data_IF_429489871801
#
_entry.id   IF_429489871801
#
_cell.length_a   1.000
_cell.length_b   1.000
_cell.length_c   1.000
_cell.angle_alpha   90.00
_cell.angle_beta   90.00
_cell.angle_gamma   90.00
#
_symmetry.space_group_name_H-M   'P 1'
#
loop_
_entity.id
_entity.type
_entity.pdbx_description
1 polymer ?
#
# COMPACT_ATOMS: atom_id res chain seq x y z
N UNK A 1 7.38 -0.09 -20.55
CA UNK A 1 7.60 -0.29 -19.13
C UNK A 1 8.84 0.56 -18.48
N UNK A 2 9.60 0.46 -19.10
CA UNK A 2 11.18 0.86 -17.81
C UNK A 2 11.55 2.16 -18.53
N UNK A 3 11.00 2.39 -20.16
CA UNK A 3 11.23 3.89 -21.46
C UNK A 3 10.22 4.51 -20.87
N UNK A 4 9.15 4.51 -20.79
CA UNK A 4 8.08 5.22 -20.18
C UNK A 4 7.77 5.42 -19.10
N UNK A 5 8.39 4.51 -17.92
CA UNK A 5 8.73 4.97 -16.46
C UNK A 5 9.38 6.42 -16.31
N UNK A 6 10.57 5.84 -17.12
CA UNK A 6 11.75 7.18 -16.92
C UNK A 6 11.33 8.44 -17.77
N UNK A 7 10.37 8.61 -18.83
CA UNK A 7 10.02 9.43 -19.21
C UNK A 7 9.21 10.51 -18.55
N UNK A 8 8.10 9.64 -17.64
CA UNK A 8 7.19 10.35 -16.62
C UNK A 8 7.80 10.64 -15.38
N UNK A 9 9.36 9.92 -14.97
CA UNK A 9 10.21 10.38 -14.38
C UNK A 9 10.62 12.03 -14.63
N UNK A 10 11.11 12.20 -15.81
CA UNK A 10 11.94 13.21 -16.41
C UNK A 10 10.44 14.42 -16.58
N UNK A 11 9.39 13.97 -17.18
CA UNK A 11 8.70 15.08 -17.28
C UNK A 11 7.78 15.51 -15.88
N UNK A 12 7.79 14.76 -15.08
CA UNK A 12 7.67 14.91 -13.33
C UNK A 12 8.70 16.47 -13.02
N UNK A 13 9.68 15.79 -13.28
CA UNK A 13 11.03 16.43 -12.41
C UNK A 13 11.26 17.82 -13.15
N UNK A 14 10.93 17.71 -15.02
CA UNK A 14 10.91 18.78 -15.48
C UNK A 14 9.66 19.96 -15.06
N UNK A 15 8.24 19.51 -14.76
CA UNK A 15 6.76 20.14 -14.18
C UNK A 15 7.81 21.14 -12.89
N UNK A 16 8.05 20.10 -12.16
CA UNK A 16 8.63 20.54 -10.37
C UNK A 16 9.61 21.77 -10.40
N UNK A 17 10.67 21.59 -11.86
CA UNK A 17 11.42 22.87 -12.25
C UNK A 17 10.81 24.10 -12.25
N UNK A 18 9.92 23.50 -13.64
CA UNK A 18 9.67 25.55 -13.97
C UNK A 18 8.60 25.55 -13.13
N UNK A 19 8.10 24.88 -12.34
CA UNK A 19 7.02 25.59 -11.06
C UNK A 19 7.87 26.76 -9.99
N UNK A 20 9.00 25.81 -9.70
CA UNK A 20 9.78 26.52 -8.66
C UNK A 20 10.59 27.79 -9.48
N UNK A 21 11.00 27.73 -10.87
CA UNK A 21 11.58 29.20 -11.68
C UNK A 21 10.45 30.28 -11.51
N UNK A 22 9.09 29.55 -12.42
CA UNK A 22 7.83 30.72 -11.97
C UNK A 22 7.88 31.36 -10.45
N UNK A 23 8.14 30.51 -9.23
CA UNK A 23 7.78 31.04 -7.92
C UNK A 23 8.54 32.33 -7.58
N UNK A 24 10.17 31.37 -7.99
CA UNK A 24 11.43 32.55 -7.65
C UNK A 24 11.24 34.16 -8.56
N UNK A 25 10.87 33.57 -9.90
CA UNK A 25 10.97 34.87 -10.61
C UNK A 25 9.95 35.80 -9.96
N UNK A 26 8.57 35.02 -10.11
CA UNK A 26 7.34 35.73 -9.57
C UNK A 26 7.44 36.98 -7.89
N UNK A 27 8.25 36.29 -7.35
CA UNK A 27 9.16 36.49 -5.84
C UNK A 27 9.81 37.57 -5.76
N UNK A 28 10.47 37.83 -7.09
CA UNK A 28 11.47 38.74 -7.16
C UNK A 28 10.81 40.06 -7.68
N UNK A 29 9.90 39.90 -8.72
CA UNK A 29 9.02 40.92 -9.19
C UNK A 29 8.13 42.02 -7.79
N UNK A 30 7.99 41.18 -7.07
CA UNK A 30 6.88 41.67 -5.63
C UNK A 30 7.31 41.94 -4.73
N UNK A 31 6.37 43.25 -4.36
CA UNK A 31 6.98 43.87 -3.29
C UNK A 31 6.87 43.13 -2.18
N UNK A 32 7.85 43.86 -1.28
CA UNK A 32 8.07 43.00 -0.02
C UNK A 32 6.71 42.67 1.28
N UNK A 33 6.12 43.72 1.34
CA UNK A 33 5.38 43.44 1.96
C UNK A 33 3.93 42.92 1.19
N UNK A 34 3.58 42.73 0.01
CA UNK A 34 2.67 41.46 -0.66
C UNK A 34 3.46 40.14 -0.74
N UNK A 35 4.66 39.98 -0.64
CA UNK A 35 5.42 39.08 -0.57
C UNK A 35 5.00 38.27 0.81
N UNK A 36 5.90 38.83 2.22
CA UNK A 36 5.58 39.06 3.61
C UNK A 36 3.91 38.41 3.32
N UNK A 37 2.82 39.04 3.27
CA UNK A 37 1.56 38.81 3.11
C UNK A 37 1.14 37.16 3.02
N UNK A 38 1.60 36.51 1.18
CA UNK A 38 1.28 36.18 0.41
C UNK A 38 1.89 34.60 1.18
N UNK A 39 3.60 34.96 1.97
CA UNK A 39 4.39 33.45 2.23
C UNK A 39 2.94 33.34 3.09
N UNK A 40 2.68 34.30 4.16
CA UNK A 40 1.73 34.14 5.58
C UNK A 40 0.48 33.36 4.70
N UNK A 41 -0.02 33.50 4.04
CA UNK A 41 -1.45 32.54 3.79
C UNK A 41 -1.08 31.19 2.86
N UNK A 42 0.45 30.94 1.95
CA UNK A 42 0.83 29.28 1.82
C UNK A 42 1.36 29.24 2.80
N UNK A 43 2.12 29.67 4.14
CA UNK A 43 2.34 28.87 5.00
C UNK A 43 1.30 28.37 6.06
N UNK A 44 0.13 28.64 5.91
CA UNK A 44 -0.98 28.26 6.42
C UNK A 44 -1.65 27.14 5.63
N UNK A 45 -1.69 27.56 4.46
CA UNK A 45 -1.62 25.74 3.18
C UNK A 45 -0.49 24.93 3.54
N UNK A 46 0.48 25.40 3.92
CA UNK A 46 1.41 24.07 4.17
C UNK A 46 1.09 23.27 5.34
N UNK A 47 0.58 24.26 6.57
CA UNK A 47 0.32 23.96 7.82
C UNK A 47 -0.88 22.62 7.79
N UNK A 48 -1.68 23.19 7.07
CA UNK A 48 -2.81 22.44 6.92
C UNK A 48 -2.69 21.26 5.76
N UNK A 49 -1.35 20.90 4.85
CA UNK A 49 -0.99 19.99 4.38
C UNK A 49 -0.35 18.89 4.93
N UNK A 50 0.45 19.80 6.39
CA UNK A 50 1.01 18.62 7.23
C UNK A 50 0.28 17.87 8.50
N UNK A 51 -0.57 18.49 8.65
CA UNK A 51 -1.53 17.68 9.59
C UNK A 51 -2.09 16.64 8.75
N UNK A 52 -2.42 17.11 7.04
CA UNK A 52 -3.17 16.01 7.07
C UNK A 52 -1.60 14.73 6.64
N UNK A 53 -0.82 14.89 6.76
CA UNK A 53 0.18 14.17 6.45
C UNK A 53 0.66 13.27 7.56
N UNK A 54 0.29 14.00 8.74
CA UNK A 54 0.39 13.38 10.19
C UNK A 54 -0.90 12.46 9.97
N UNK A 55 -2.11 12.71 9.97
CA UNK A 55 -3.43 12.03 9.91
C UNK A 55 -2.94 10.72 9.34
N UNK A 56 -2.14 10.94 7.70
CA UNK A 56 -2.30 9.67 6.70
C UNK A 56 -1.37 8.56 7.74
N UNK A 57 -0.18 9.39 8.06
CA UNK A 57 0.74 8.37 9.01
C UNK A 57 -0.08 7.32 9.83
N UNK A 58 -0.50 7.96 10.96
CA UNK A 58 -1.71 7.64 12.19
C UNK A 58 -2.52 5.96 11.52
N UNK A 59 -3.26 6.76 10.11
CA UNK A 59 -3.86 6.13 9.64
C UNK A 59 -3.26 4.80 9.12
N UNK A 60 -2.42 4.39 8.42
CA UNK A 60 -1.46 3.51 7.95
C UNK A 60 -0.82 3.04 8.69
N UNK A 61 -0.47 3.57 10.26
CA UNK A 61 -0.17 2.62 11.34
C UNK A 61 -1.33 1.81 11.97
N UNK A 62 -2.70 2.25 11.89
CA UNK A 62 -3.16 1.28 12.16
C UNK A 62 -3.95 0.57 11.04
N UNK A 63 -3.69 1.00 9.91
CA UNK A 63 -4.25 -0.31 8.48
C UNK A 63 -3.04 -1.23 8.68
N UNK A 64 -1.63 -0.83 9.22
CA UNK A 64 -0.75 -2.14 9.08
C UNK A 64 -1.09 -2.89 10.20
N UNK A 65 -1.61 -2.35 11.33
CA UNK A 65 -1.46 -3.27 12.52
C UNK A 65 -2.96 -3.96 12.29
N UNK A 66 -4.12 -3.48 11.44
CA UNK A 66 -5.41 -4.21 11.15
C UNK A 66 -4.97 -5.70 10.20
N UNK A 67 -4.08 -5.21 9.22
CA UNK A 67 -3.70 -6.15 7.98
C UNK A 67 -2.95 -7.48 8.81
N UNK A 68 -2.12 -7.08 10.13
CA UNK A 68 -1.42 -8.19 10.62
C UNK A 68 -2.01 -8.94 11.46
N UNK A 69 -3.27 -8.55 12.01
CA UNK A 69 -4.35 -9.38 12.78
C UNK A 69 -5.45 -10.22 11.77
N UNK A 70 -5.03 -9.40 10.70
CA UNK A 70 -6.00 -10.48 9.57
C UNK A 70 -5.12 -11.55 9.05
N UNK A 71 -3.50 -10.90 9.17
CA UNK A 71 -3.21 -12.47 8.63
C UNK A 71 -2.93 -13.34 9.48
N UNK A 72 -2.68 -12.76 11.60
CA UNK A 72 -3.01 -13.45 12.57
C UNK A 72 -4.22 -14.75 12.52
N UNK A 73 -5.08 -14.14 11.96
CA UNK A 73 -6.61 -14.87 11.56
C UNK A 73 -6.65 -16.05 10.57
N UNK A 74 -6.07 -15.76 9.99
CA UNK A 74 -5.60 -16.43 8.67
C UNK A 74 -5.20 -17.71 8.71
N UNK A 75 -3.97 -17.54 9.53
CA UNK A 75 -3.06 -18.44 9.70
C UNK A 75 -3.57 -19.57 10.93
N UNK A 76 -4.56 -18.89 11.62
CA UNK A 76 -5.14 -19.54 12.85
C UNK A 76 -6.80 -20.71 12.19
N UNK A 77 -6.97 -19.70 11.44
CA UNK A 77 -7.77 -21.00 10.49
C UNK A 77 -6.93 -21.51 9.52
N UNK A 78 -6.24 -21.70 8.75
CA UNK A 78 -5.50 -22.27 8.58
C UNK A 78 -4.72 -23.52 9.51
N UNK A 79 -4.28 -22.88 10.61
CA UNK A 79 -3.79 -24.13 11.43
C UNK A 79 -5.03 -25.36 12.17
N UNK A 80 -5.96 -24.69 11.97
CA UNK A 80 -7.34 -25.38 13.09
C UNK A 80 -7.73 -26.62 11.32
N UNK A 81 -7.75 -25.71 10.15
CA UNK A 81 -8.31 -26.70 8.63
C UNK A 81 -7.38 -27.51 8.88
N UNK A 82 -6.22 -27.44 9.13
CA UNK A 82 -4.88 -28.40 8.65
C UNK A 82 -4.73 -29.33 10.01
N UNK A 83 -5.26 -28.82 10.93
CA UNK A 83 -5.30 -30.19 12.29
C UNK A 83 -6.67 -31.28 11.75
N UNK A 84 -7.52 -30.64 11.47
CA UNK A 84 -9.17 -31.42 11.31
C UNK A 84 -8.73 -32.33 9.77
N UNK A 85 -8.36 -31.78 8.88
CA UNK A 85 -7.59 -32.22 7.47
C UNK A 85 -6.74 -33.49 7.55
N UNK A 86 -5.71 -33.62 8.84
CA UNK A 86 -4.88 -34.48 9.13
C UNK A 86 -5.10 -35.16 9.82
N UNK A 87 -5.92 -35.04 10.86
CA UNK A 87 -6.32 -35.96 12.09
C UNK A 87 -8.02 -36.98 10.89
N UNK A 88 -8.38 -36.30 10.31
CA UNK A 88 -9.29 -36.95 9.23
C UNK A 88 -8.74 -38.47 8.43
N UNK A 89 -7.45 -37.77 7.97
CA UNK A 89 -6.61 -38.73 7.08
C UNK A 89 -6.45 -39.96 7.90
N UNK A 90 -5.84 -39.89 9.04
CA UNK A 90 -5.09 -40.28 10.67
C UNK A 90 -6.27 -41.40 11.20
N UNK A 91 -7.66 -41.07 10.96
CA UNK A 91 -8.41 -41.88 11.57
C UNK A 91 -8.94 -42.54 10.13
N UNK A 92 -8.83 -42.40 8.76
CA UNK A 92 -9.62 -43.10 8.11
C UNK A 92 -8.37 -44.64 7.94
N UNK A 93 -7.26 -43.86 8.04
CA UNK A 93 -6.11 -44.98 7.86
C UNK A 93 -6.15 -45.57 8.56
N UNK A 94 -6.28 -45.68 9.93
CA UNK A 94 -6.66 -46.46 11.34
C UNK A 94 -7.70 -47.46 11.26
N UNK A 95 -8.83 -46.89 10.35
CA UNK A 95 -10.41 -47.35 10.50
C UNK A 95 -10.14 -48.41 9.36
N UNK A 96 -9.31 -48.42 8.30
CA UNK A 96 -9.38 -49.39 7.18
C UNK A 96 -8.33 -50.02 7.42
N UNK A 97 -7.86 -50.49 8.27
CA UNK A 97 -7.05 -51.70 8.91
C UNK A 97 -7.77 -52.63 9.42
N UNK A 98 -7.82 -54.21 8.98
CA UNK A 98 -8.09 -55.57 9.64
C UNK A 98 -7.31 -55.98 10.64
N UNK A 99 -6.94 -55.28 11.86
CA UNK A 99 -6.14 -55.37 12.91
C UNK A 99 -4.99 -55.35 13.11
N UNK A 100 -3.76 -55.16 12.18
CA UNK A 100 -2.47 -54.67 11.78
C UNK A 100 -2.30 -53.53 11.76
N UNK A 101 -2.45 -52.53 12.95
CA UNK A 101 -2.00 -51.17 13.09
C UNK A 101 -0.76 -50.93 12.68
N UNK A 102 -0.08 -50.29 11.44
CA UNK A 102 0.59 -50.28 10.71
C UNK A 102 0.74 -48.19 10.37
N UNK A 103 1.79 -48.41 11.85
CA UNK A 103 2.06 -46.78 12.07
C UNK A 103 2.79 -45.77 10.97
N UNK A 104 3.77 -46.56 10.45
CA UNK A 104 4.64 -46.25 9.26
C UNK A 104 3.72 -45.82 7.75
N UNK A 105 2.28 -46.60 7.53
CA UNK A 105 1.58 -46.36 6.37
C UNK A 105 0.97 -44.83 6.63
N UNK A 106 0.37 -44.61 7.75
CA UNK A 106 -0.34 -43.38 8.42
C UNK A 106 0.65 -42.60 8.10
N UNK A 107 2.04 -42.99 8.86
CA UNK A 107 2.66 -41.81 8.71
C UNK A 107 2.73 -40.77 7.09
N UNK A 108 2.92 -42.04 6.46
CA UNK A 108 2.91 -41.38 4.94
C UNK A 108 2.14 -41.03 4.15
N UNK A 109 0.81 -41.82 4.40
CA UNK A 109 -0.43 -40.52 4.09
C UNK A 109 -0.56 -39.19 4.70
N UNK A 110 -0.16 -38.84 5.60
CA UNK A 110 -0.14 -37.43 6.47
C UNK A 110 0.95 -36.74 5.89
N UNK A 111 1.87 -37.36 5.59
CA UNK A 111 3.20 -36.75 4.87
C UNK A 111 2.80 -36.37 3.47
N UNK A 112 2.18 -37.21 2.75
CA UNK A 112 1.86 -37.14 1.25
C UNK A 112 0.95 -36.08 0.93
N UNK A 113 0.32 -36.03 1.82
CA UNK A 113 -1.22 -35.21 2.34
C UNK A 113 -1.06 -33.81 2.36
N UNK A 114 0.41 -33.23 3.07
CA UNK A 114 0.59 -31.98 3.74
C UNK A 114 1.23 -31.13 2.37
N UNK A 115 2.08 -31.31 1.42
CA UNK A 115 2.01 -30.57 0.76
C UNK A 115 1.44 -29.92 -0.15
N UNK A 116 0.01 -31.08 -0.25
CA UNK A 116 -0.95 -30.62 -1.24
C UNK A 116 -1.82 -29.93 -0.80
N UNK A 117 -2.47 -30.34 0.23
CA UNK A 117 -3.15 -29.38 1.44
C UNK A 117 -2.49 -27.76 1.44
N UNK A 118 -1.30 -27.71 1.73
CA UNK A 118 -0.84 -26.69 1.88
C UNK A 118 -0.29 -25.70 0.88
N UNK A 119 -0.11 -26.37 -0.24
CA UNK A 119 -0.08 -25.89 -1.76
C UNK A 119 -1.60 -24.90 -2.18
N UNK A 120 -2.43 -25.28 -1.91
CA UNK A 120 -3.66 -25.15 -1.97
C UNK A 120 -3.93 -23.95 -1.46
N UNK A 121 -3.71 -24.24 0.10
CA UNK A 121 -4.38 -23.02 0.81
C UNK A 121 -4.06 -22.12 1.47
N UNK A 122 -2.37 -21.65 1.28
CA UNK A 122 -1.28 -20.80 1.02
C UNK A 122 -1.59 -20.34 -0.11
N UNK A 123 -1.88 -20.62 -1.38
CA UNK A 123 -2.36 -20.16 -2.56
C UNK A 123 -3.20 -18.78 -2.21
N UNK A 124 -4.84 -19.63 -1.68
CA UNK A 124 -5.64 -18.58 -1.59
C UNK A 124 -5.71 -17.82 -0.57
N UNK A 125 -4.65 -17.92 0.26
CA UNK A 125 -4.92 -17.02 1.92
C UNK A 125 -3.68 -16.20 1.17
N UNK A 126 -2.67 -16.51 0.10
CA UNK A 126 -1.85 -15.31 -0.34
C UNK A 126 -2.81 -14.02 -1.53
N UNK A 127 -3.60 -14.65 -2.20
CA UNK A 127 -4.31 -13.82 -3.10
C UNK A 127 -5.59 -12.87 -2.22
N UNK A 128 -5.89 -13.79 -1.10
CA UNK A 128 -6.53 -13.01 -0.15
C UNK A 128 -5.92 -11.09 0.54
N UNK A 129 -4.81 -12.03 1.28
CA UNK A 129 -3.96 -10.99 1.43
C UNK A 129 -3.43 -9.67 0.78
N UNK A 130 -2.94 -10.37 -0.65
CA UNK A 130 -2.54 -9.31 -1.15
C UNK A 130 -3.69 -8.73 -1.93
N UNK A 131 -5.08 -8.60 -2.02
CA UNK A 131 -6.12 -8.14 -2.09
C UNK A 131 -6.58 -6.97 -1.66
N UNK A 132 -6.14 -7.31 0.31
CA UNK A 132 -6.12 -6.92 1.52
C UNK A 132 -5.53 -5.47 1.15
N UNK A 133 -3.70 -5.84 1.08
CA UNK A 133 -2.55 -4.88 0.83
C UNK A 133 -2.96 -3.51 -0.12
N UNK A 134 -3.32 -4.38 -1.40
CA UNK A 134 -3.73 -3.52 -2.76
C UNK A 134 -4.78 -2.83 -2.52
N UNK A 135 -6.19 -2.74 -2.00
CA UNK A 135 -6.93 -2.11 -1.49
C UNK A 135 -6.60 -0.87 -0.54
N UNK A 136 -6.02 -1.21 0.95
CA UNK A 136 -5.68 -0.64 1.66
C UNK A 136 -5.03 0.98 1.03
N UNK A 137 -3.41 0.18 0.17
CA UNK A 137 -2.39 0.95 -0.13
C UNK A 137 -3.27 1.75 -1.05
N UNK A 138 -4.04 1.52 -2.09
CA UNK A 138 -4.68 2.23 -3.32
C UNK A 138 -5.30 3.55 -2.48
N UNK A 139 -5.92 3.59 -1.66
CA UNK A 139 -6.50 4.72 -0.52
C UNK A 139 -5.77 5.47 -0.37
N UNK A 140 -4.96 5.04 0.02
CA UNK A 140 -3.66 6.22 0.41
C UNK A 140 -2.71 6.97 -0.56
N UNK A 141 -2.32 6.53 -1.31
CA UNK A 141 -1.72 6.71 -2.99
C UNK A 141 -2.73 7.95 -3.32
N UNK A 142 -3.55 7.62 -3.47
CA UNK A 142 -4.67 8.96 -3.95
C UNK A 142 -4.72 9.88 -3.07
N UNK A 143 -4.67 9.58 -1.88
CA UNK A 143 -4.66 10.90 -0.94
C UNK A 143 -3.17 11.85 -0.58
N UNK A 144 -2.33 10.91 -1.04
CA UNK A 144 -1.02 11.69 -1.28
C UNK A 144 -1.12 12.43 -2.17
N UNK A 145 -1.13 11.74 -3.42
CA UNK A 145 -1.43 12.69 -4.60
C UNK A 145 -2.38 13.73 -4.71
N UNK A 146 -3.47 13.81 -3.90
CA UNK A 146 -4.32 14.50 -3.89
C UNK A 146 -4.34 16.22 -3.07
N UNK A 147 -3.33 15.58 -2.10
CA UNK A 147 -2.16 16.25 -0.82
C UNK A 147 -1.18 16.89 -2.04
N UNK A 148 -0.03 16.97 -2.78
CA UNK A 148 0.36 16.98 -3.35
C UNK A 148 -0.54 17.92 -4.39
N UNK A 149 -1.41 17.85 -4.89
CA UNK A 149 -2.03 18.63 -5.49
C UNK A 149 -2.68 19.81 -4.99
N UNK A 150 -3.22 19.94 -3.76
CA UNK A 150 -3.97 20.71 -3.26
C UNK A 150 -2.42 21.56 -2.85
N UNK A 151 -1.39 21.54 -2.53
CA UNK A 151 -0.78 22.49 -2.37
C UNK A 151 0.29 22.97 -3.38
N UNK A 152 0.23 22.30 -4.91
CA UNK A 152 0.51 23.04 -6.06
C UNK A 152 -0.25 24.09 -6.76
N UNK A 153 -1.76 23.52 -6.48
CA UNK A 153 -2.76 24.68 -6.65
C UNK A 153 -2.60 25.91 -5.50
N UNK A 154 -2.55 25.87 -4.24
CA UNK A 154 -2.54 26.48 -3.57
C UNK A 154 -1.09 27.64 -3.62
N UNK A 155 -0.23 26.72 -4.17
CA UNK A 155 1.28 28.15 -4.80
C UNK A 155 1.25 28.99 -6.14
N UNK A 156 0.17 27.71 -6.88
CA UNK A 156 -0.55 28.89 -8.21
C UNK A 156 -1.38 29.97 -7.92
N UNK A 157 -2.72 30.27 -6.91
CA UNK A 157 -3.43 30.23 -6.52
C UNK A 157 -3.07 31.94 -6.09
N UNK A 158 -2.07 31.57 -5.10
CA UNK A 158 -1.52 32.84 -4.31
C UNK A 158 -0.05 33.81 -4.96
N UNK A 159 0.64 33.39 -5.73
CA UNK A 159 1.38 33.48 -6.47
C UNK A 159 1.27 34.06 -7.64
N UNK A 160 0.21 33.85 -8.27
CA UNK A 160 -0.50 33.81 -9.78
C UNK A 160 0.68 33.38 -10.88
N UNK A 161 1.15 31.73 -10.73
CA UNK A 161 1.63 31.44 -11.23
C UNK A 161 0.87 29.94 -12.48
N UNK A 162 1.60 30.16 -13.62
CA UNK A 162 0.67 28.48 -14.58
C UNK A 162 0.58 27.50 -13.60
N UNK A 163 -0.25 27.14 -13.19
CA UNK A 163 -0.60 25.66 -12.78
C UNK A 163 -0.61 24.64 -13.84
N UNK A 164 0.02 23.72 -13.41
CA UNK A 164 0.28 22.39 -14.48
C UNK A 164 -0.12 21.17 -13.39
N UNK A 165 -1.19 20.24 -13.73
CA UNK A 165 -1.08 19.18 -12.91
C UNK A 165 -0.04 18.32 -13.23
N UNK A 166 0.65 17.83 -12.12
CA UNK A 166 1.55 17.41 -12.67
C UNK A 166 1.23 15.79 -12.60
N UNK A 167 1.50 14.85 -13.33
CA UNK A 167 1.12 13.00 -13.65
C UNK A 167 1.79 12.86 -12.13
N UNK A 168 -0.10 11.86 -12.02
CA UNK A 168 0.09 11.65 -10.59
C UNK A 168 1.56 10.38 -10.12
N UNK A 169 2.20 10.43 -9.39
CA UNK A 169 3.42 9.29 -9.10
C UNK A 169 2.60 8.09 -8.92
N UNK A 170 2.75 7.49 -10.34
CA UNK A 170 1.93 6.45 -10.59
C UNK A 170 2.41 5.25 -9.57
N UNK A 171 1.53 4.45 -8.55
CA UNK A 171 1.75 4.16 -7.36
C UNK A 171 2.88 2.73 -7.43
N UNK A 172 3.52 2.83 -6.53
CA UNK A 172 4.27 1.65 -6.72
C UNK A 172 3.71 0.17 -7.37
N UNK A 173 4.77 0.37 -8.33
CA UNK A 173 4.52 -0.42 -9.18
C UNK A 173 4.54 -1.84 -8.41
N UNK A 174 3.62 -2.49 -7.52
CA UNK A 174 3.32 -3.77 -7.43
C UNK A 174 4.06 -4.91 -8.65
N UNK A 175 5.22 -5.32 -8.53
CA UNK A 175 5.88 -6.45 -9.02
C UNK A 175 5.60 -7.78 -8.31
#
# INVERSE_FOLDING_TARGET
MLREAIAQKAAGVLTETVMRLHLEVRSLEMPLAELESKLGIFGRSIGDAEQQRLFAKDILAGERKRLMEFLEEQAEILRKRSHAYLEGIAVENLSNTMGQLNENRVREAIANAIPVFFERELGEMSRSFDGRVSESLSAHGRKADDLIEAVRKAASEIFDIPYRPGESTGGLETA
#
